data_IF_234990447478
#
_entry.id   IF_234990447478
#
_cell.length_a   1.000
_cell.length_b   1.000
_cell.length_c   1.000
_cell.angle_alpha   90.00
_cell.angle_beta   90.00
_cell.angle_gamma   90.00
#
_symmetry.space_group_name_H-M   'P 1'
#
loop_
_entity.id
_entity.type
_entity.pdbx_description
1 polymer ?
#
# COMPACT_ATOMS: atom_id res chain seq x y z
N UNK A 1 -49.22 -11.14 75.36
CA UNK A 1 -48.72 -10.31 76.03
C UNK A 1 -47.27 -10.11 75.25
N UNK A 2 -46.47 -11.33 75.45
CA UNK A 2 -44.99 -11.83 74.91
C UNK A 2 -44.67 -11.68 73.32
N UNK A 3 -45.02 -12.04 72.83
CA UNK A 3 -45.21 -12.05 71.22
C UNK A 3 -45.11 -10.63 70.76
N UNK A 4 -45.34 -9.63 70.93
CA UNK A 4 -45.07 -8.39 70.75
C UNK A 4 -44.05 -7.78 70.62
N UNK A 5 -43.95 -7.94 72.00
CA UNK A 5 -42.01 -7.54 72.34
C UNK A 5 -41.14 -8.45 71.35
N UNK A 6 -41.30 -9.57 71.01
CA UNK A 6 -40.12 -10.16 70.19
C UNK A 6 -39.82 -9.87 69.22
N UNK A 7 -41.40 -8.93 68.83
CA UNK A 7 -41.47 -8.44 66.98
C UNK A 7 -40.36 -7.38 66.84
N UNK A 8 -40.53 -6.32 68.08
CA UNK A 8 -39.94 -5.54 68.28
C UNK A 8 -38.71 -5.23 68.64
N UNK A 9 -38.43 -6.09 69.14
CA UNK A 9 -36.70 -6.39 69.31
C UNK A 9 -36.24 -6.46 67.82
N UNK A 10 -36.42 -7.73 67.44
CA UNK A 10 -36.26 -8.57 65.95
C UNK A 10 -36.49 -7.21 65.10
N UNK A 11 -37.18 -6.01 64.99
CA UNK A 11 -37.58 -5.10 64.00
C UNK A 11 -36.14 -4.43 64.38
N UNK A 12 -36.10 -3.71 65.51
CA UNK A 12 -34.63 -2.74 66.14
C UNK A 12 -33.88 -3.36 65.58
N UNK A 13 -33.47 -5.09 66.09
CA UNK A 13 -32.28 -5.70 65.51
C UNK A 13 -31.63 -5.36 63.58
N UNK A 14 -32.85 -5.36 63.07
CA UNK A 14 -32.78 -5.65 61.47
C UNK A 14 -32.42 -4.02 61.14
N UNK A 15 -33.41 -3.06 61.56
CA UNK A 15 -32.87 -2.13 61.42
C UNK A 15 -31.49 -0.88 62.00
N UNK A 16 -30.91 -1.65 63.06
CA UNK A 16 -29.72 -1.29 63.21
C UNK A 16 -28.54 -2.20 62.50
N UNK A 17 -28.80 -3.59 62.05
CA UNK A 17 -28.23 -4.30 61.11
C UNK A 17 -27.70 -3.47 60.00
N UNK A 18 -29.18 -2.56 58.80
CA UNK A 18 -29.12 -1.80 57.78
C UNK A 18 -28.55 -0.90 57.95
N UNK A 19 -28.31 0.13 59.14
CA UNK A 19 -27.39 1.12 59.60
C UNK A 19 -26.43 1.01 59.87
N UNK A 20 -26.01 -0.28 60.24
CA UNK A 20 -24.65 -0.84 60.65
C UNK A 20 -23.79 -0.82 59.24
N UNK A 21 -24.51 -2.06 58.42
CA UNK A 21 -24.23 -2.18 57.08
C UNK A 21 -23.83 -0.89 55.78
N UNK A 22 -25.26 0.10 56.04
CA UNK A 22 -25.23 1.34 55.33
C UNK A 22 -24.09 2.24 55.99
N UNK A 23 -23.79 2.44 57.06
CA UNK A 23 -22.36 3.22 57.89
C UNK A 23 -21.11 2.40 56.93
N UNK A 24 -20.74 1.33 56.94
CA UNK A 24 -19.82 0.34 56.83
C UNK A 24 -19.64 0.80 55.04
N UNK A 25 -20.67 0.74 54.27
CA UNK A 25 -20.58 0.68 52.90
C UNK A 25 -20.00 2.15 52.66
N UNK A 26 -20.89 3.66 53.86
CA UNK A 26 -20.15 4.80 53.54
C UNK A 26 -18.86 5.10 53.92
N UNK A 27 -18.05 4.51 54.91
CA UNK A 27 -16.88 4.51 55.66
C UNK A 27 -15.81 3.83 54.49
N UNK A 28 -16.42 2.76 53.77
CA UNK A 28 -15.61 1.87 52.58
C UNK A 28 -15.57 3.29 51.57
N UNK A 29 -16.52 3.92 50.99
CA UNK A 29 -17.00 5.00 49.91
C UNK A 29 -15.95 5.74 50.17
N UNK A 30 -15.80 6.75 51.65
CA UNK A 30 -14.92 7.79 52.13
C UNK A 30 -13.97 7.48 52.08
N UNK A 31 -13.29 6.37 52.60
CA UNK A 31 -12.15 5.99 53.12
C UNK A 31 -11.38 5.51 51.05
N UNK A 32 -12.18 5.54 50.06
CA UNK A 32 -11.67 5.13 48.76
C UNK A 32 -11.67 6.13 48.00
N UNK A 33 -12.63 7.39 48.52
CA UNK A 33 -12.67 8.46 47.62
C UNK A 33 -11.51 9.37 48.27
N UNK A 34 -10.75 9.12 49.76
CA UNK A 34 -9.80 9.80 49.95
C UNK A 34 -8.41 8.64 49.38
N UNK A 35 -8.41 7.66 49.55
CA UNK A 35 -6.88 7.25 48.33
C UNK A 35 -7.12 7.90 47.41
N UNK A 36 -7.86 7.49 46.30
CA UNK A 36 -8.13 8.04 44.96
C UNK A 36 -7.68 9.78 44.75
N UNK A 37 -7.79 10.18 45.62
CA UNK A 37 -7.49 11.53 45.88
C UNK A 37 -5.87 12.11 46.23
N UNK A 38 -5.49 11.25 46.98
CA UNK A 38 -4.12 11.22 47.66
C UNK A 38 -3.03 10.49 46.34
N UNK A 39 -3.47 9.57 45.44
CA UNK A 39 -3.07 9.14 44.26
C UNK A 39 -2.92 9.82 43.31
N UNK A 40 -4.58 10.33 42.71
CA UNK A 40 -4.47 11.47 42.10
C UNK A 40 -3.52 13.05 42.10
N UNK A 41 -3.12 13.07 43.42
CA UNK A 41 -2.24 13.97 43.95
C UNK A 41 -0.91 13.92 43.23
N UNK A 42 -0.72 12.57 43.36
CA UNK A 42 0.64 12.29 43.56
C UNK A 42 0.83 12.25 41.94
N UNK A 43 0.40 11.58 41.16
CA UNK A 43 0.64 12.12 39.37
C UNK A 43 -0.01 13.13 38.81
N UNK A 44 -0.78 14.14 39.64
CA UNK A 44 -1.35 15.19 39.13
C UNK A 44 -0.94 16.75 39.47
N UNK A 45 -0.61 16.48 41.04
CA UNK A 45 -0.33 17.78 41.95
C UNK A 45 0.61 17.65 43.19
N UNK A 46 2.03 17.07 42.42
CA UNK A 46 3.26 17.13 43.80
C UNK A 46 3.67 18.02 44.36
N UNK A 47 2.43 18.06 45.34
CA UNK A 47 2.66 19.66 46.60
C UNK A 47 4.13 19.20 47.28
N UNK A 48 4.45 18.08 47.38
CA UNK A 48 5.73 18.47 48.03
C UNK A 48 7.28 18.39 47.18
N UNK A 49 7.27 18.24 46.17
CA UNK A 49 8.82 18.36 45.23
C UNK A 49 8.98 19.66 44.54
N UNK A 50 10.26 19.91 45.07
CA UNK A 50 10.68 21.46 44.62
C UNK A 50 10.88 21.09 42.94
N UNK A 51 11.11 19.88 42.20
CA UNK A 51 10.94 19.46 40.91
C UNK A 51 9.43 19.23 40.40
N UNK A 52 8.86 20.90 39.72
CA UNK A 52 7.92 20.83 39.36
C UNK A 52 7.78 20.59 37.46
N UNK A 53 9.14 19.96 37.33
CA UNK A 53 9.08 19.31 36.04
C UNK A 53 8.30 17.82 35.86
N UNK A 54 8.52 17.46 36.80
CA UNK A 54 7.62 15.74 36.78
C UNK A 54 5.98 15.85 36.98
N UNK A 55 5.57 17.07 37.41
CA UNK A 55 4.22 16.66 37.62
C UNK A 55 3.45 16.42 36.34
N UNK A 56 2.59 15.06 36.02
CA UNK A 56 1.72 15.10 34.82
C UNK A 56 0.46 15.94 34.86
N UNK A 57 0.15 16.08 33.14
CA UNK A 57 -0.95 16.84 32.85
C UNK A 57 -2.38 15.82 33.25
N UNK A 58 -3.18 16.14 34.63
CA UNK A 58 -4.68 15.12 34.42
C UNK A 58 -5.50 16.30 33.53
N UNK A 59 -6.37 15.59 33.14
CA UNK A 59 -7.68 15.77 32.61
C UNK A 59 -8.97 14.86 32.70
N UNK A 60 -10.13 15.56 33.38
CA UNK A 60 -11.46 15.14 33.52
C UNK A 60 -12.04 14.75 32.43
N UNK A 61 -12.17 13.40 31.88
CA UNK A 61 -12.75 13.37 30.12
C UNK A 61 -14.75 12.99 30.70
N UNK A 62 -15.53 13.95 30.79
CA UNK A 62 -16.44 13.95 31.19
C UNK A 62 -17.80 12.22 30.33
N UNK A 63 -16.95 12.12 29.32
CA UNK A 63 -17.99 11.23 28.45
C UNK A 63 -16.55 10.28 28.05
N UNK A 64 -15.92 9.16 28.44
CA UNK A 64 -15.33 7.77 27.98
C UNK A 64 -16.24 7.28 26.96
N UNK A 65 -15.25 6.85 26.46
CA UNK A 65 -16.29 5.59 25.28
C UNK A 65 -16.62 4.64 26.82
N UNK A 66 -15.68 4.34 27.32
CA UNK A 66 -15.97 3.05 28.09
C UNK A 66 -16.45 3.24 29.79
N UNK A 67 -17.10 4.90 29.60
CA UNK A 67 -17.75 5.07 31.37
C UNK A 67 -18.30 6.54 31.60
N UNK A 68 -19.01 6.31 32.77
CA UNK A 68 -19.60 8.11 32.62
C UNK A 68 -18.02 9.21 33.79
N UNK A 69 -17.37 8.23 33.99
CA UNK A 69 -16.02 9.35 34.71
C UNK A 69 -14.81 8.81 34.18
N UNK A 70 -13.82 9.20 33.27
CA UNK A 70 -12.37 8.81 32.87
C UNK A 70 -11.77 10.10 33.34
N UNK A 71 -10.44 9.63 34.01
CA UNK A 71 -9.46 10.15 34.11
C UNK A 71 -7.95 10.10 33.10
N UNK A 72 -8.10 10.97 32.56
CA UNK A 72 -6.46 10.94 31.72
C UNK A 72 -5.25 11.27 32.35
N UNK A 73 -4.31 10.78 32.46
CA UNK A 73 -2.91 11.40 32.89
C UNK A 73 -2.01 11.19 31.77
N UNK A 74 -1.80 12.45 31.63
CA UNK A 74 0.17 12.65 30.83
C UNK A 74 0.94 12.64 31.06
N UNK A 75 1.91 11.67 31.45
CA UNK A 75 3.19 11.72 31.99
C UNK A 75 4.34 12.07 30.63
N UNK A 76 3.95 12.20 29.52
CA UNK A 76 5.18 12.02 28.26
C UNK A 76 6.02 13.17 28.94
N UNK A 77 7.33 13.20 28.35
CA UNK A 77 8.25 14.19 28.43
C UNK A 77 8.67 14.38 29.80
N UNK A 78 9.07 13.49 30.56
CA UNK A 78 8.87 13.78 32.14
C UNK A 78 10.54 13.54 33.03
N UNK A 79 10.87 12.52 32.06
CA UNK A 79 12.00 11.91 32.31
C UNK A 79 11.99 10.69 33.46
N UNK A 80 10.86 10.21 33.34
CA UNK A 80 10.19 9.17 33.69
C UNK A 80 11.39 7.51 33.83
N UNK A 81 11.92 7.64 34.59
CA UNK A 81 12.32 6.08 34.80
C UNK A 81 11.75 4.57 35.55
N UNK A 82 12.06 3.53 34.98
CA UNK A 82 11.29 2.47 35.43
C UNK A 82 11.33 2.53 37.27
N UNK A 83 12.20 2.94 37.65
CA UNK A 83 12.35 3.09 39.37
C UNK A 83 11.89 4.00 40.32
N UNK A 84 11.29 5.04 39.06
CA UNK A 84 10.47 6.04 39.88
C UNK A 84 8.83 5.97 39.70
N UNK A 85 8.56 4.99 38.82
CA UNK A 85 6.91 4.55 38.73
C UNK A 85 6.61 3.49 39.70
N UNK A 86 6.10 3.55 41.00
CA UNK A 86 5.13 2.80 41.63
C UNK A 86 3.81 2.98 41.95
N UNK A 87 3.23 2.64 41.80
CA UNK A 87 2.20 1.37 40.91
C UNK A 87 1.14 1.06 41.19
N UNK A 88 0.57 1.72 42.21
CA UNK A 88 -1.00 1.95 42.31
C UNK A 88 -1.59 3.25 41.84
N UNK A 89 -2.90 3.23 40.79
CA UNK A 89 -3.07 4.08 39.60
C UNK A 89 -4.67 4.25 40.52
N UNK A 90 -4.56 5.44 40.17
CA UNK A 90 -6.37 6.22 40.51
C UNK A 90 -7.24 5.22 39.78
N UNK A 91 -8.23 5.16 40.93
CA UNK A 91 -9.70 4.60 40.98
C UNK A 91 -10.38 4.71 39.08
N UNK A 92 -10.37 5.78 38.71
CA UNK A 92 -11.17 6.28 37.41
C UNK A 92 -9.90 6.83 35.79
N UNK A 93 -8.84 5.68 36.36
CA UNK A 93 -8.28 6.25 35.22
C UNK A 93 -8.49 5.57 33.76
N UNK A 94 -8.32 6.18 32.96
CA UNK A 94 -9.06 5.54 31.38
C UNK A 94 -7.77 5.36 30.88
N UNK A 95 -6.97 6.48 31.68
CA UNK A 95 -5.73 6.35 29.70
C UNK A 95 -4.39 7.08 30.54
N UNK A 96 -3.26 6.26 30.31
CA UNK A 96 -2.49 6.53 31.00
C UNK A 96 -1.11 6.94 29.58
N UNK A 97 -0.78 8.04 29.84
CA UNK A 97 0.74 8.28 28.66
C UNK A 97 2.04 8.72 29.06
N UNK A 98 2.87 7.53 29.10
CA UNK A 98 4.50 7.23 29.90
C UNK A 98 5.25 7.65 28.69
N UNK A 99 4.69 8.23 27.40
CA UNK A 99 5.65 8.05 26.18
C UNK A 99 6.85 8.91 25.80
N UNK A 100 8.05 9.09 25.58
CA UNK A 100 8.85 9.95 25.30
C UNK A 100 9.61 10.19 26.95
N UNK A 101 9.42 8.78 27.52
CA UNK A 101 10.48 9.05 29.17
C UNK A 101 11.66 8.22 28.80
N UNK A 102 11.86 7.54 30.02
CA UNK A 102 13.63 7.06 30.08
C UNK A 102 13.18 5.48 30.69
N UNK A 103 12.14 5.35 30.95
CA UNK A 103 11.34 3.78 31.18
C UNK A 103 12.62 2.31 30.34
N UNK A 104 13.48 1.85 30.98
CA UNK A 104 13.97 0.64 30.72
C UNK A 104 13.33 -0.75 30.81
N UNK A 105 12.24 -0.64 31.66
CA UNK A 105 11.37 -1.79 31.60
C UNK A 105 10.00 -1.53 31.81
N UNK A 106 9.00 -2.49 31.73
CA UNK A 106 7.67 -1.92 31.88
C UNK A 106 7.29 -1.61 33.41
N UNK A 107 7.02 -0.77 33.83
CA UNK A 107 6.75 -0.58 35.27
C UNK A 107 5.73 -1.09 35.55
N UNK A 108 5.33 -1.68 36.62
CA UNK A 108 4.46 -2.86 37.67
C UNK A 108 3.22 -1.55 38.13
N UNK A 109 2.25 -1.75 37.19
CA UNK A 109 1.02 -1.08 36.85
C UNK A 109 0.00 -1.77 37.68
N UNK A 110 -0.47 -1.22 38.56
CA UNK A 110 -2.30 -1.87 38.80
C UNK A 110 -3.52 -1.14 38.51
N UNK A 111 -4.46 -1.21 37.98
CA UNK A 111 -5.78 -0.78 37.79
C UNK A 111 -6.52 -1.94 37.14
N UNK A 112 -7.83 -1.89 37.58
CA UNK A 112 -9.16 -2.56 37.05
C UNK A 112 -9.46 -1.89 35.92
N UNK A 113 -9.49 -0.06 35.70
CA UNK A 113 -10.42 0.86 35.37
C UNK A 113 -9.51 1.34 33.58
N UNK A 114 -8.28 1.01 33.46
CA UNK A 114 -7.65 1.31 32.89
C UNK A 114 -7.68 0.63 31.39
N UNK A 115 -8.10 1.31 30.51
CA UNK A 115 -8.21 0.65 29.13
C UNK A 115 -7.67 1.38 28.03
N UNK A 116 -6.35 2.41 28.12
CA UNK A 116 -5.78 2.66 27.58
C UNK A 116 -3.96 2.87 28.27
N UNK A 117 -2.89 2.46 27.65
CA UNK A 117 -1.38 2.50 27.96
C UNK A 117 -0.96 3.01 26.94
N UNK A 118 0.49 4.16 26.61
CA UNK A 118 1.14 4.17 25.85
C UNK A 118 2.23 4.28 26.53
N UNK A 119 3.15 3.65 26.10
CA UNK A 119 4.55 3.54 26.60
C UNK A 119 5.71 3.95 25.49
N UNK A 120 5.27 4.28 24.39
CA UNK A 120 6.11 4.24 22.95
C UNK A 120 7.06 5.68 23.31
N UNK A 121 8.35 5.52 22.74
CA UNK A 121 9.42 6.53 23.09
C UNK A 121 9.92 6.02 24.35
N UNK A 122 10.38 4.77 24.87
CA UNK A 122 10.91 4.47 25.85
C UNK A 122 12.41 3.87 25.28
N UNK A 123 12.76 3.16 26.26
CA UNK A 123 14.16 2.18 26.44
C UNK A 123 13.59 0.89 26.63
N UNK A 124 12.66 0.08 26.79
CA UNK A 124 12.25 -1.01 27.22
C UNK A 124 13.01 -1.61 26.03
N UNK A 125 13.44 -3.12 26.96
CA UNK A 125 14.70 -3.85 26.16
C UNK A 125 13.85 -5.12 26.00
N UNK A 126 12.87 -5.44 27.04
CA UNK A 126 12.41 -7.08 27.23
C UNK A 126 11.02 -6.71 27.46
N UNK A 127 10.13 -7.73 27.41
CA UNK A 127 9.12 -8.23 28.28
C UNK A 127 8.72 -9.51 28.73
N UNK A 128 8.49 -9.71 30.14
CA UNK A 128 8.51 -10.75 30.63
C UNK A 128 6.59 -11.08 30.89
N UNK A 129 6.72 -12.16 31.12
CA UNK A 129 5.51 -12.63 32.15
C UNK A 129 5.52 -11.91 33.35
N UNK A 130 3.50 -11.72 32.72
CA UNK A 130 3.15 -11.01 34.34
C UNK A 130 3.53 -9.61 34.19
N UNK A 131 3.90 -8.91 33.33
CA UNK A 131 4.18 -7.45 32.96
C UNK A 131 3.22 -6.54 32.87
N UNK A 132 1.76 -7.38 32.67
CA UNK A 132 0.30 -6.50 32.58
C UNK A 132 -0.41 -7.29 33.21
N UNK A 133 -0.36 -7.82 33.76
CA UNK A 133 -0.83 -9.23 34.58
C UNK A 133 -1.87 -8.70 35.48
N UNK A 134 -1.88 -7.20 35.77
CA UNK A 134 -2.75 -6.63 36.83
C UNK A 134 -3.46 -5.39 36.15
N UNK A 135 -3.62 -5.35 34.95
CA UNK A 135 -3.96 -4.32 34.06
C UNK A 135 -5.30 -5.34 33.14
N UNK A 136 -6.11 -5.89 33.89
CA UNK A 136 -7.12 -6.41 33.69
C UNK A 136 -8.13 -5.73 32.02
N UNK A 137 -8.43 -4.45 32.18
CA UNK A 137 -9.22 -3.43 31.79
C UNK A 137 -8.61 -3.52 30.14
N UNK A 138 -7.26 -3.66 30.24
CA UNK A 138 -6.37 -2.98 28.91
C UNK A 138 -7.15 -3.08 27.53
N UNK A 139 -7.00 -2.13 27.15
CA UNK A 139 -7.83 -2.44 25.65
C UNK A 139 -6.72 -1.94 24.54
N UNK A 140 -5.99 -0.93 25.04
CA UNK A 140 -5.31 -0.32 23.94
C UNK A 140 -3.62 0.02 24.68
N UNK A 141 -2.60 -1.12 24.12
CA UNK A 141 -1.25 -0.59 24.65
C UNK A 141 -0.53 -0.52 23.52
N UNK A 142 0.14 0.02 23.58
CA UNK A 142 1.51 0.80 22.67
C UNK A 142 2.46 0.61 23.43
N UNK A 143 3.59 0.46 22.91
CA UNK A 143 4.59 0.01 22.79
C UNK A 143 5.94 0.30 21.81
N UNK A 144 6.01 1.02 20.73
CA UNK A 144 6.54 1.34 19.41
C UNK A 144 7.30 2.18 19.82
N UNK A 145 8.69 2.58 18.83
CA UNK A 145 9.62 3.15 19.37
C UNK A 145 10.30 2.87 20.69
N UNK A 146 10.77 1.57 21.11
CA UNK A 146 11.34 1.06 22.00
C UNK A 146 12.49 0.13 21.61
N UNK A 147 12.99 -0.48 22.36
CA UNK A 147 14.14 -1.26 22.16
C UNK A 147 14.09 -2.73 22.14
N UNK A 148 13.31 -3.31 22.34
CA UNK A 148 12.30 -4.49 22.29
C UNK A 148 12.25 -5.46 21.98
N UNK A 149 13.78 -6.76 22.27
CA UNK A 149 14.32 -7.74 21.43
C UNK A 149 13.75 -9.14 21.90
N UNK A 150 13.34 -9.04 23.02
CA UNK A 150 12.96 -10.47 23.38
C UNK A 150 11.50 -10.34 23.88
N UNK A 151 10.67 -11.11 23.55
CA UNK A 151 9.35 -11.56 24.14
C UNK A 151 9.45 -12.52 25.04
N UNK A 152 8.72 -12.61 26.04
CA UNK A 152 8.82 -14.25 26.72
C UNK A 152 7.25 -14.72 26.45
N UNK A 153 7.28 -16.11 26.40
CA UNK A 153 5.69 -16.33 26.53
C UNK A 153 4.99 -15.92 27.64
N UNK A 154 3.92 -15.99 28.05
CA UNK A 154 3.19 -14.82 29.50
C UNK A 154 3.20 -13.70 28.91
N UNK A 155 3.91 -13.00 28.70
CA UNK A 155 4.67 -11.58 28.48
C UNK A 155 3.12 -10.65 28.38
N UNK A 156 1.81 -11.01 27.60
CA UNK A 156 0.84 -10.70 27.50
C UNK A 156 -0.41 -11.18 28.53
N UNK A 157 -0.42 -12.19 29.35
CA UNK A 157 -0.98 -12.52 30.23
C UNK A 157 -1.54 -11.67 30.95
N UNK A 158 -3.00 -12.15 31.14
CA UNK A 158 -3.71 -10.80 32.11
C UNK A 158 -4.63 -9.76 31.00
N UNK A 159 -4.42 -9.76 29.70
CA UNK A 159 -4.91 -9.19 28.85
C UNK A 159 -6.31 -9.51 27.80
N UNK A 160 -7.23 -9.85 28.54
CA UNK A 160 -7.96 -10.65 27.69
C UNK A 160 -9.10 -9.72 27.27
N UNK A 161 -9.02 -8.54 27.50
CA UNK A 161 -9.76 -7.40 26.63
C UNK A 161 -9.40 -6.28 25.49
N UNK A 162 -7.86 -6.68 25.22
CA UNK A 162 -6.52 -5.92 24.72
C UNK A 162 -7.42 -6.07 22.81
N UNK A 163 -7.08 -5.12 22.25
CA UNK A 163 -7.75 -5.27 21.12
C UNK A 163 -6.68 -4.40 20.00
N UNK A 164 -5.90 -3.36 20.71
CA UNK A 164 -4.86 -3.00 19.93
C UNK A 164 -3.86 -3.17 20.36
N UNK A 165 -2.66 -3.39 19.70
CA UNK A 165 -1.36 -3.76 20.17
C UNK A 165 -0.10 -3.11 19.00
N UNK A 166 0.43 -2.01 19.87
CA UNK A 166 1.54 -1.75 18.43
C UNK A 166 3.15 -1.97 19.61
N UNK A 167 3.68 -2.62 18.58
CA UNK A 167 4.81 -3.41 18.61
C UNK A 167 5.82 -2.92 17.73
N UNK A 168 5.35 -2.09 16.78
CA UNK A 168 6.32 -1.57 15.68
C UNK A 168 7.81 -0.56 16.35
N UNK A 169 8.52 -0.42 15.34
CA UNK A 169 9.98 0.10 15.65
C UNK A 169 10.84 -0.33 16.84
N UNK A 170 10.90 -1.45 17.31
CA UNK A 170 11.20 -2.55 17.79
C UNK A 170 12.48 -2.92 17.18
N UNK A 171 12.89 -4.08 18.09
CA UNK A 171 14.29 -5.11 17.79
C UNK A 171 13.73 -6.20 17.81
N UNK A 172 12.40 -6.68 17.34
CA UNK A 172 11.59 -8.30 17.29
C UNK A 172 12.37 -8.79 16.35
N UNK A 173 13.04 -10.42 16.62
CA UNK A 173 13.60 -10.98 15.77
C UNK A 173 12.98 -12.29 15.28
N UNK A 174 12.01 -12.53 16.34
CA UNK A 174 11.38 -13.87 16.71
C UNK A 174 9.82 -13.82 17.77
N UNK A 175 8.88 -14.22 17.24
CA UNK A 175 7.85 -14.38 18.22
C UNK A 175 7.54 -15.79 19.01
N UNK A 176 7.88 -15.63 20.16
CA UNK A 176 7.57 -17.10 20.49
C UNK A 176 6.36 -17.95 20.81
N UNK A 177 6.04 -19.27 20.18
CA UNK A 177 5.04 -20.12 19.78
C UNK A 177 3.51 -19.56 20.91
N UNK A 178 2.48 -19.22 20.15
CA UNK A 178 1.45 -18.70 20.85
C UNK A 178 1.25 -17.80 22.04
N UNK A 179 2.21 -16.56 21.31
CA UNK A 179 2.22 -15.63 22.53
C UNK A 179 1.27 -14.76 22.79
N UNK A 180 0.22 -14.39 21.27
CA UNK A 180 -1.01 -13.87 21.28
C UNK A 180 -2.21 -14.52 21.53
N UNK A 181 -1.80 -16.24 22.16
CA UNK A 181 -2.93 -16.68 22.76
C UNK A 181 -4.00 -16.01 23.65
N UNK A 182 -3.43 -15.81 25.02
CA UNK A 182 -3.93 -14.67 25.95
C UNK A 182 -5.14 -13.74 25.16
N UNK A 183 -4.51 -13.08 24.10
CA UNK A 183 -5.34 -11.77 23.90
C UNK A 183 -6.46 -12.40 22.88
N UNK A 184 -7.97 -12.74 23.50
CA UNK A 184 -8.78 -13.45 23.22
C UNK A 184 -9.96 -12.21 22.29
N UNK A 185 -9.22 -10.85 22.13
CA UNK A 185 -10.03 -10.23 21.13
C UNK A 185 -9.16 -9.15 20.10
N UNK A 186 -7.92 -9.87 20.69
CA UNK A 186 -7.39 -8.68 19.55
C UNK A 186 -7.38 -8.76 18.10
N UNK A 187 -7.52 -7.10 17.56
CA UNK A 187 -8.22 -6.60 16.45
C UNK A 187 -6.58 -6.00 15.26
N UNK A 188 -6.36 -4.94 16.29
CA UNK A 188 -4.95 -4.86 15.66
C UNK A 188 -3.95 -5.22 16.43
N UNK A 189 -3.08 -5.88 15.47
CA UNK A 189 -1.34 -6.14 15.83
C UNK A 189 -0.51 -5.11 14.63
N UNK A 190 0.38 -4.07 15.01
CA UNK A 190 1.26 -3.64 14.02
C UNK A 190 2.86 -4.16 15.41
N UNK A 191 3.78 -4.52 14.30
CA UNK A 191 4.69 -5.31 14.49
C UNK A 191 5.79 -4.23 13.61
N UNK A 192 5.43 -3.74 12.55
CA UNK A 192 5.98 -2.53 11.65
C UNK A 192 7.79 -2.40 12.05
N UNK A 193 8.64 -2.29 11.64
CA UNK A 193 9.92 -1.79 11.65
C UNK A 193 10.83 -2.16 12.30
N UNK A 194 10.06 -3.72 12.53
CA UNK A 194 11.16 -4.55 13.33
C UNK A 194 12.32 -5.51 11.94
N UNK A 195 13.18 -4.84 11.61
CA UNK A 195 13.95 -5.20 10.82
C UNK A 195 15.16 -6.53 10.70
N UNK A 196 14.91 -6.71 11.98
CA UNK A 196 15.68 -8.14 12.55
C UNK A 196 14.46 -9.13 12.41
N UNK A 197 13.37 -9.32 12.14
CA UNK A 197 12.03 -10.43 12.48
C UNK A 197 12.34 -11.53 11.58
N UNK A 198 13.13 -11.37 10.53
CA UNK A 198 13.07 -12.68 9.57
C UNK A 198 14.69 -13.32 9.63
N UNK A 199 15.37 -12.82 10.38
CA UNK A 199 16.64 -13.18 10.68
C UNK A 199 16.79 -14.70 10.83
N UNK A 200 15.68 -15.21 11.97
CA UNK A 200 15.84 -16.80 12.23
C UNK A 200 15.08 -17.93 11.27
N UNK A 201 14.36 -17.48 10.51
CA UNK A 201 14.18 -18.15 9.47
C UNK A 201 12.32 -18.53 10.32
N UNK A 202 11.93 -18.32 11.23
CA UNK A 202 10.92 -18.79 11.98
C UNK A 202 9.73 -18.50 11.38
N UNK A 203 8.53 -19.34 11.20
CA UNK A 203 7.25 -19.00 10.78
C UNK A 203 6.55 -18.06 11.69
N UNK A 204 5.89 -17.23 11.08
CA UNK A 204 5.32 -15.34 11.84
C UNK A 204 4.14 -16.77 12.48
N UNK A 205 3.75 -17.61 11.67
CA UNK A 205 2.49 -18.08 12.07
C UNK A 205 2.50 -19.32 13.71
N UNK A 206 3.42 -19.15 13.72
CA UNK A 206 3.67 -20.31 15.15
C UNK A 206 3.44 -18.94 15.90
N UNK A 207 4.10 -18.02 15.98
CA UNK A 207 4.20 -17.31 16.82
C UNK A 207 2.81 -16.13 17.18
N UNK A 208 1.69 -15.81 15.91
CA UNK A 208 0.48 -15.58 15.89
C UNK A 208 -0.72 -16.47 16.55
N UNK A 209 -0.38 -17.73 16.46
CA UNK A 209 -1.08 -18.70 17.14
C UNK A 209 -2.35 -18.98 16.53
N UNK A 210 -3.49 -20.28 16.89
CA UNK A 210 -4.16 -20.43 16.42
C UNK A 210 -5.86 -19.71 16.31
N UNK A 211 -5.90 -18.80 17.26
CA UNK A 211 -6.99 -18.20 17.62
C UNK A 211 -7.14 -16.73 17.34
N UNK A 212 -6.76 -16.77 15.92
CA UNK A 212 -6.67 -15.18 15.45
C UNK A 212 -8.56 -14.40 15.58
N UNK A 213 -8.44 -13.18 15.46
CA UNK A 213 -9.53 -12.14 15.87
C UNK A 213 -9.08 -11.21 14.95
N UNK A 214 -7.80 -11.09 14.82
CA UNK A 214 -7.30 -9.95 13.91
C UNK A 214 -7.65 -9.49 12.96
N UNK A 215 -8.12 -8.21 12.87
CA UNK A 215 -8.34 -7.46 10.93
C UNK A 215 -7.62 -6.94 10.67
N UNK A 216 -6.85 -6.26 11.11
CA UNK A 216 -5.47 -5.51 10.78
C UNK A 216 -4.23 -6.19 11.49
N UNK A 217 -3.18 -6.35 10.17
CA UNK A 217 -2.39 -6.58 10.48
C UNK A 217 -1.01 -5.93 9.79
N UNK A 218 -0.14 -5.31 10.52
CA UNK A 218 0.86 -4.42 10.01
C UNK A 218 2.23 -4.78 10.51
N UNK A 219 3.03 -5.11 8.74
CA UNK A 219 4.04 -6.14 9.13
C UNK A 219 5.63 -5.16 8.05
N UNK A 220 5.05 -3.67 7.77
CA UNK A 220 6.01 -2.81 7.53
C UNK A 220 7.50 -3.50 7.77
N UNK A 221 8.30 -2.87 6.65
CA UNK A 221 9.96 -3.25 7.25
C UNK A 221 10.31 -4.58 7.91
N UNK A 222 9.69 -5.28 7.80
CA UNK A 222 10.10 -6.50 8.96
C UNK A 222 10.90 -7.70 7.97
N UNK A 223 11.55 -7.12 6.85
CA UNK A 223 12.54 -7.98 6.14
C UNK A 223 12.04 -9.04 5.28
N UNK A 224 10.82 -9.21 5.68
CA UNK A 224 9.79 -10.74 4.94
C UNK A 224 10.24 -10.88 3.33
N UNK A 225 10.78 -12.35 2.87
CA UNK A 225 10.82 -12.29 1.59
C UNK A 225 9.43 -13.18 1.12
N UNK A 226 8.71 -13.54 2.18
CA UNK A 226 7.98 -14.75 1.80
C UNK A 226 6.93 -14.18 2.77
N UNK A 227 5.97 -14.49 3.20
CA UNK A 227 3.86 -14.52 3.72
C UNK A 227 3.80 -16.16 3.85
N UNK A 228 3.16 -16.69 4.53
CA UNK A 228 1.98 -17.73 4.69
C UNK A 228 1.09 -17.10 5.84
N UNK A 229 -0.10 -16.88 5.78
CA UNK A 229 -1.43 -16.64 6.68
C UNK A 229 -2.19 -18.26 6.70
N UNK A 230 -2.66 -18.15 7.78
CA UNK A 230 -4.12 -19.18 7.63
C UNK A 230 -4.91 -18.21 6.39
N UNK A 231 -5.65 -18.91 5.71
CA UNK A 231 -6.52 -18.51 4.56
C UNK A 231 -8.05 -18.34 5.25
N UNK A 232 -8.41 -18.92 6.42
CA UNK A 232 -9.61 -18.98 6.73
C UNK A 232 -9.31 -17.70 8.21
N UNK A 233 -8.45 -17.13 8.33
CA UNK A 233 -8.03 -15.53 9.01
C UNK A 233 -8.98 -14.62 8.91
N UNK A 234 -9.53 -13.81 9.72
CA UNK A 234 -10.69 -12.96 9.32
C UNK A 234 -10.04 -11.34 9.15
N UNK A 235 -8.89 -11.69 8.80
CA UNK A 235 -7.87 -10.94 8.61
C UNK A 235 -9.10 -9.93 7.25
N UNK A 236 -9.14 -8.15 7.75
CA UNK A 236 -9.26 -7.48 6.55
C UNK A 236 -8.42 -6.52 5.84
N UNK A 237 -7.18 -6.14 6.64
CA UNK A 237 -6.28 -5.07 6.62
C UNK A 237 -5.01 -5.74 6.64
N UNK A 238 -3.86 -5.87 5.36
CA UNK A 238 -2.71 -6.29 5.61
C UNK A 238 -1.68 -5.09 4.83
N UNK A 239 -0.83 -5.02 5.66
CA UNK A 239 -0.49 -4.09 5.07
C UNK A 239 1.32 -4.80 5.43
N UNK A 240 1.84 -4.64 4.15
CA UNK A 240 3.73 -5.38 4.33
C UNK A 240 4.69 -4.20 3.31
N UNK A 241 4.47 -3.37 3.50
CA UNK A 241 5.02 -2.36 2.64
C UNK A 241 6.56 -2.69 3.12
N UNK A 242 7.29 -2.28 2.26
CA UNK A 242 9.34 -2.08 2.08
C UNK A 242 9.50 -3.50 2.85
N UNK A 243 9.01 -4.12 2.32
CA UNK A 243 9.65 -5.75 2.84
C UNK A 243 10.52 -6.23 1.26
N UNK A 244 10.69 -7.64 0.82
CA UNK A 244 11.32 -8.20 0.43
C UNK A 244 10.82 -9.29 -0.84
N UNK A 245 9.74 -8.68 -1.08
CA UNK A 245 8.84 -9.79 -1.35
C UNK A 245 8.89 -9.69 -3.22
N UNK A 246 9.53 -10.70 -3.94
CA UNK A 246 9.20 -10.88 -5.19
C UNK A 246 8.13 -11.04 -6.07
N UNK A 247 7.45 -11.33 -5.11
CA UNK A 247 5.79 -11.74 -5.38
C UNK A 247 5.05 -11.76 -4.63
N UNK A 248 3.64 -11.06 -5.14
CA UNK A 248 2.05 -11.29 -4.17
C UNK A 248 2.20 -12.48 -3.06
N UNK A 249 2.03 -12.85 -1.82
CA UNK A 249 2.05 -13.90 -1.17
C UNK A 249 0.74 -14.98 -1.69
N UNK A 250 1.26 -16.00 -1.87
CA UNK A 250 0.25 -16.82 -2.85
C UNK A 250 -0.83 -17.36 -1.58
N UNK A 251 -0.68 -17.73 -0.25
CA UNK A 251 -2.08 -17.76 0.86
C UNK A 251 -1.75 -16.35 1.85
N UNK A 252 -2.98 -15.74 0.95
CA UNK A 252 -3.86 -14.57 1.63
C UNK A 252 -5.37 -15.01 2.25
N UNK A 253 -5.35 -14.67 3.38
CA UNK A 253 -7.14 -14.66 3.80
C UNK A 253 -7.97 -14.19 2.33
N UNK A 254 -9.10 -14.85 2.36
CA UNK A 254 -10.13 -14.84 1.86
C UNK A 254 -10.76 -13.69 2.37
N UNK A 255 -10.69 -13.39 3.03
CA UNK A 255 -11.53 -11.99 3.86
C UNK A 255 -10.80 -10.53 3.73
N UNK A 256 -10.23 -10.82 3.14
CA UNK A 256 -9.20 -9.69 2.79
C UNK A 256 -9.94 -8.11 1.98
N UNK A 257 -9.93 -7.45 2.29
CA UNK A 257 -9.97 -6.07 1.68
C UNK A 257 -9.33 -5.02 1.21
N UNK A 258 -8.11 -4.94 2.14
CA UNK A 258 -7.16 -4.12 1.42
C UNK A 258 -5.95 -4.60 1.99
N UNK A 259 -5.13 -4.48 0.98
CA UNK A 259 -4.07 -5.11 0.79
C UNK A 259 -2.82 -3.64 0.59
N UNK A 260 -1.46 -3.61 1.79
CA UNK A 260 -0.60 -2.65 0.77
C UNK A 260 0.42 -3.63 0.55
N UNK A 261 1.37 -3.67 -0.45
CA UNK A 261 2.64 -4.11 -0.62
C UNK A 261 3.67 -3.39 -1.23
N UNK A 262 3.06 -2.03 -1.36
CA UNK A 262 4.66 -1.12 -1.38
C UNK A 262 5.59 -1.03 -1.23
N UNK A 263 6.66 -0.76 -1.88
CA UNK A 263 8.38 -0.47 -2.01
C UNK A 263 8.38 -1.88 -1.32
N UNK A 264 8.39 -2.90 -2.19
CA UNK A 264 8.88 -4.66 -2.41
C UNK A 264 9.69 -4.78 -3.84
N UNK A 265 9.76 -5.45 -4.18
CA UNK A 265 11.32 -6.03 -4.82
C UNK A 265 10.61 -6.83 -6.13
N UNK A 266 9.12 -6.56 -6.08
CA UNK A 266 8.66 -7.19 -7.86
C UNK A 266 8.42 -6.58 -9.03
N UNK A 267 8.91 -7.06 -10.13
CA UNK A 267 9.73 -7.21 -11.23
C UNK A 267 8.36 -6.91 -12.25
N UNK A 268 7.72 -7.59 -12.30
CA UNK A 268 6.41 -8.08 -13.01
C UNK A 268 4.95 -8.52 -12.16
N UNK A 269 4.08 -7.99 -12.38
CA UNK A 269 2.87 -8.52 -12.04
C UNK A 269 2.01 -9.84 -12.94
N UNK A 270 2.06 -10.74 -12.62
CA UNK A 270 1.74 -11.89 -13.12
C UNK A 270 0.42 -12.00 -12.70
N UNK A 271 -0.63 -13.15 -13.33
CA UNK A 271 -1.80 -13.78 -12.88
C UNK A 271 -1.49 -14.17 -11.84
N UNK A 272 -0.63 -14.82 -11.08
CA UNK A 272 -0.75 -16.08 -10.30
C UNK A 272 -1.01 -14.71 -8.87
N UNK A 273 -0.30 -13.77 -9.16
CA UNK A 273 -0.06 -13.02 -8.20
C UNK A 273 -1.19 -12.64 -7.59
N UNK A 274 -2.86 -12.03 -8.54
CA UNK A 274 -3.44 -11.82 -8.13
C UNK A 274 -4.66 -12.83 -7.99
N UNK A 275 -4.30 -14.28 -8.22
CA UNK A 275 -5.74 -15.05 -8.63
C UNK A 275 -6.44 -15.11 -7.41
N UNK A 276 -5.79 -14.93 -6.27
CA UNK A 276 -6.75 -15.42 -4.90
C UNK A 276 -7.00 -13.89 -4.12
N UNK A 277 -7.09 -13.22 -4.92
CA UNK A 277 -7.32 -11.17 -4.23
C UNK A 277 -9.14 -11.56 -4.50
N UNK A 278 -9.85 -12.43 -4.39
CA UNK A 278 -11.13 -12.13 -5.41
C UNK A 278 -11.97 -10.99 -4.17
N UNK A 279 -11.20 -10.68 -3.06
CA UNK A 279 -12.19 -9.58 -1.90
C UNK A 279 -11.65 -8.68 -1.39
N UNK A 280 -10.20 -8.74 -2.65
CA UNK A 280 -9.61 -7.35 -2.33
C UNK A 280 -10.58 -5.97 -2.95
N UNK A 281 -10.70 -4.54 -1.71
CA UNK A 281 -11.27 -3.78 -2.58
C UNK A 281 -10.03 -2.53 -2.55
N UNK A 282 -9.15 -2.69 -2.20
CA UNK A 282 -8.03 -1.82 -1.92
C UNK A 282 -6.82 -2.62 -2.37
N UNK A 283 -6.00 -2.17 -3.61
CA UNK A 283 -4.53 -2.72 -3.42
C UNK A 283 -3.68 -1.58 -3.66
N UNK A 284 -2.63 -1.48 -3.23
CA UNK A 284 -1.77 -1.14 -3.19
C UNK A 284 -0.27 -1.67 -3.69
N UNK A 285 0.68 -0.99 -4.66
CA UNK A 285 1.34 -1.59 -5.02
C UNK A 285 2.67 -0.75 -5.95
N UNK A 286 2.74 0.38 -4.36
CA UNK A 286 3.47 1.94 -4.80
C UNK A 286 5.05 1.90 -4.07
N UNK A 287 5.75 3.20 -4.93
CA UNK A 287 7.02 3.02 -5.01
C UNK A 287 7.59 1.92 -4.94
N UNK A 288 7.18 1.07 -6.30
CA UNK A 288 8.22 -0.16 -6.53
C UNK A 288 9.45 0.18 -7.17
N UNK A 289 10.40 -0.28 -6.47
CA UNK A 289 11.99 0.09 -7.23
C UNK A 289 12.43 -0.66 -8.47
N UNK A 290 11.69 -1.74 -8.55
CA UNK A 290 11.69 -2.86 -9.57
C UNK A 290 10.85 -3.13 -10.74
N UNK A 291 9.57 -2.67 -10.44
CA UNK A 291 8.27 -3.10 -10.99
C UNK A 291 8.16 -2.11 -12.70
N UNK A 292 8.28 -3.13 -13.88
CA UNK A 292 8.67 -2.67 -14.96
C UNK A 292 7.45 -3.06 -16.00
N UNK A 293 6.60 -4.00 -15.43
CA UNK A 293 5.80 -4.50 -15.98
C UNK A 293 4.21 -5.04 -15.78
N UNK A 294 3.48 -4.93 -16.09
CA UNK A 294 1.76 -5.18 -15.76
C UNK A 294 1.32 -6.39 -16.73
N UNK A 295 1.40 -7.83 -16.13
CA UNK A 295 1.10 -8.59 -17.49
C UNK A 295 -0.37 -9.20 -17.93
N UNK A 296 -0.29 -9.17 -19.23
CA UNK A 296 -1.62 -9.74 -19.67
C UNK A 296 -2.59 -10.73 -18.16
N UNK A 297 -3.87 -10.17 -18.00
CA UNK A 297 -4.44 -11.11 -17.38
C UNK A 297 -4.09 -10.64 -15.62
N UNK A 298 -3.07 -9.94 -15.30
CA UNK A 298 -2.58 -9.88 -13.96
C UNK A 298 -3.56 -9.03 -12.75
N UNK A 299 -4.76 -8.59 -13.66
CA UNK A 299 -5.64 -7.88 -13.00
C UNK A 299 -7.76 -8.52 -13.21
N UNK A 300 -7.18 -9.89 -13.49
CA UNK A 300 -8.64 -10.04 -14.45
C UNK A 300 -9.30 -10.81 -13.59
N UNK A 301 -8.74 -11.42 -11.89
CA UNK A 301 -9.50 -11.93 -11.45
C UNK A 301 -9.80 -10.90 -9.70
N UNK A 302 -9.66 -9.59 -9.73
CA UNK A 302 -9.81 -8.85 -8.72
C UNK A 302 -11.16 -7.85 -9.14
N UNK A 303 -12.48 -8.64 -9.84
CA UNK A 303 -13.56 -8.18 -10.11
C UNK A 303 -14.50 -7.01 -9.06
N UNK A 304 -14.21 -7.26 -7.72
CA UNK A 304 -14.45 -6.18 -6.47
C UNK A 304 -13.63 -5.22 -6.64
N UNK A 305 -12.72 -5.03 -6.95
CA UNK A 305 -11.68 -3.79 -6.98
C UNK A 305 -12.10 -2.60 -6.87
N UNK A 306 -12.29 -1.53 -6.04
CA UNK A 306 -12.61 -0.32 -5.59
C UNK A 306 -11.15 0.85 -6.17
N UNK A 307 -9.95 0.67 -5.69
CA UNK A 307 -9.04 1.40 -5.44
C UNK A 307 -7.66 0.49 -5.90
N UNK A 308 -7.28 1.48 -6.55
CA UNK A 308 -5.69 0.65 -7.47
C UNK A 308 -4.94 1.60 -7.52
N UNK A 309 -3.52 1.27 -7.16
CA UNK A 309 -2.28 2.50 -7.05
C UNK A 309 -1.14 1.45 -7.51
N UNK A 310 -0.53 2.31 -8.12
CA UNK A 310 0.93 2.38 -9.07
C UNK A 310 1.69 3.59 -8.75
N UNK A 311 1.53 4.36 -7.95
CA UNK A 311 2.09 5.37 -7.83
C UNK A 311 3.57 5.30 -7.59
N UNK A 312 4.66 6.21 -7.97
CA UNK A 312 5.92 6.20 -7.91
C UNK A 312 6.29 4.76 -8.03
N UNK A 313 5.96 4.18 -8.88
CA UNK A 313 6.80 2.97 -9.08
C UNK A 313 7.16 3.33 -10.48
N UNK A 314 8.59 4.02 -10.12
CA UNK A 314 9.30 4.90 -11.21
C UNK A 314 10.08 3.63 -12.58
N UNK A 315 9.94 2.28 -12.88
CA UNK A 315 10.45 1.37 -13.31
C UNK A 315 9.36 1.15 -14.40
N UNK A 316 8.07 1.13 -14.13
CA UNK A 316 7.05 0.78 -14.19
C UNK A 316 6.30 1.17 -15.90
N UNK A 317 7.00 0.97 -16.75
CA UNK A 317 7.11 1.11 -18.49
C UNK A 317 6.11 0.77 -19.41
N UNK A 318 5.50 -0.48 -18.86
CA UNK A 318 4.53 -1.33 -19.63
C UNK A 318 2.99 -1.54 -19.19
N UNK A 319 2.18 -1.38 -19.84
CA UNK A 319 1.21 -1.99 -19.55
C UNK A 319 0.17 -2.81 -19.99
N UNK A 320 0.19 -4.22 -20.16
CA UNK A 320 -0.54 -4.73 -21.26
C UNK A 320 -1.92 -4.36 -21.31
N UNK A 321 -2.33 -4.83 -22.35
CA UNK A 321 -3.65 -4.26 -23.33
C UNK A 321 -5.01 -5.30 -22.57
N UNK A 322 -4.75 -6.33 -22.04
CA UNK A 322 -5.14 -7.41 -21.47
C UNK A 322 -5.07 -7.30 -20.03
N UNK A 323 -4.31 -6.76 -19.72
CA UNK A 323 -4.33 -6.56 -18.12
C UNK A 323 -5.19 -6.86 -17.05
N UNK A 324 -6.45 -6.15 -17.63
CA UNK A 324 -7.81 -6.64 -16.47
C UNK A 324 -8.69 -7.50 -17.14
N UNK A 325 -8.07 -8.21 -18.16
CA UNK A 325 -8.80 -9.81 -18.53
C UNK A 325 -9.48 -9.14 -20.00
N UNK A 326 -9.83 -9.91 -20.85
CA UNK A 326 -10.09 -9.75 -22.42
C UNK A 326 -11.53 -9.43 -21.98
N UNK A 327 -12.77 -9.44 -20.72
CA UNK A 327 -13.62 -9.27 -20.74
C UNK A 327 -13.79 -7.81 -20.80
N UNK A 328 -13.18 -6.90 -20.38
CA UNK A 328 -13.19 -5.35 -19.95
C UNK A 328 -13.03 -4.83 -21.59
N UNK A 329 -13.03 -5.46 -22.50
CA UNK A 329 -12.61 -4.80 -23.89
C UNK A 329 -14.23 -5.15 -24.91
N UNK A 330 -15.34 -5.87 -24.37
CA UNK A 330 -16.34 -5.73 -24.20
C UNK A 330 -17.44 -4.97 -22.99
N UNK A 331 -18.05 -4.45 -23.29
CA UNK A 331 -18.52 -2.83 -22.80
C UNK A 331 -19.83 -3.12 -22.03
N UNK A 332 -20.08 -4.30 -21.89
CA UNK A 332 -21.08 -5.04 -20.90
C UNK A 332 -20.73 -5.36 -19.40
N UNK A 333 -19.44 -5.42 -19.10
CA UNK A 333 -18.97 -5.93 -17.57
C UNK A 333 -19.04 -4.61 -17.02
N UNK A 334 -19.40 -4.02 -16.11
CA UNK A 334 -19.08 -3.19 -15.04
C UNK A 334 -18.68 -3.46 -14.15
N UNK A 335 -17.11 -2.99 -14.17
CA UNK A 335 -16.21 -2.80 -12.64
C UNK A 335 -16.63 -2.21 -11.71
N UNK A 336 -15.97 -2.89 -10.54
CA UNK A 336 -16.40 -2.09 -8.74
C UNK A 336 -15.53 -0.83 -8.85
N UNK A 337 -14.02 -1.06 -9.87
CA UNK A 337 -12.68 0.59 -10.43
C UNK A 337 -13.39 1.36 -10.32
N UNK A 338 -12.95 2.53 -9.53
CA UNK A 338 -13.33 3.65 -9.16
C UNK A 338 -12.36 4.59 -9.04
N UNK A 339 -11.18 4.17 -8.54
CA UNK A 339 -9.82 5.13 -8.69
C UNK A 339 -8.84 4.26 -8.92
N UNK A 340 -7.81 4.82 -10.34
CA UNK A 340 -6.61 4.74 -10.68
C UNK A 340 -5.61 5.17 -10.49
N UNK A 341 -4.30 5.06 -10.32
CA UNK A 341 -3.43 5.90 -9.71
C UNK A 341 -2.03 5.26 -10.27
N UNK A 342 -1.63 6.37 -11.76
CA UNK A 342 -0.34 5.51 -12.15
C UNK A 342 0.79 6.62 -11.81
N UNK A 343 0.31 7.99 -10.83
CA UNK A 343 1.35 8.71 -10.97
C UNK A 343 2.39 8.33 -11.02
N UNK A 344 3.45 9.47 -11.35
CA UNK A 344 5.05 8.97 -11.28
C UNK A 344 5.84 7.65 -11.53
N UNK A 345 4.76 7.13 -12.17
CA UNK A 345 5.33 5.97 -13.22
C UNK A 345 5.92 6.48 -14.71
N UNK A 346 6.96 5.77 -15.43
CA UNK A 346 7.29 5.62 -16.75
C UNK A 346 6.42 5.41 -17.61
N UNK A 347 5.29 4.67 -17.42
CA UNK A 347 4.13 4.38 -18.73
C UNK A 347 4.51 5.58 -19.48
N UNK A 348 4.07 5.90 -20.44
CA UNK A 348 3.78 6.26 -21.95
C UNK A 348 2.92 6.69 -23.36
N UNK A 349 2.51 5.71 -22.93
CA UNK A 349 0.86 5.07 -23.82
C UNK A 349 0.32 4.25 -23.30
N UNK A 350 -0.60 4.17 -23.46
CA UNK A 350 -2.38 3.45 -23.26
C UNK A 350 -2.61 2.43 -24.30
N UNK A 351 -2.98 1.66 -24.16
CA UNK A 351 -3.63 0.90 -25.32
C UNK A 351 -5.54 1.17 -25.18
N UNK A 352 -5.81 1.49 -26.55
CA UNK A 352 -7.03 2.00 -26.57
C UNK A 352 -8.40 1.08 -26.68
N UNK A 353 -8.04 -0.21 -25.55
CA UNK A 353 -9.10 -1.41 -25.79
C UNK A 353 -8.94 -1.00 -24.23
N UNK A 354 -8.42 -0.26 -22.71
CA UNK A 354 -8.60 0.27 -21.64
C UNK A 354 -9.81 1.31 -21.42
N UNK A 355 -10.32 2.02 -22.96
CA UNK A 355 -10.88 3.14 -22.91
C UNK A 355 -12.08 3.01 -22.19
N UNK A 356 -12.93 1.21 -22.28
CA UNK A 356 -14.08 1.50 -21.63
C UNK A 356 -13.60 1.16 -19.97
N UNK A 357 -12.68 0.40 -19.44
CA UNK A 357 -12.52 0.46 -18.65
C UNK A 357 -12.34 2.02 -17.54
N UNK A 358 -11.53 2.58 -18.26
CA UNK A 358 -11.55 4.33 -17.62
C UNK A 358 -12.63 5.14 -17.75
N UNK A 359 -13.81 4.84 -18.62
CA UNK A 359 -14.93 5.62 -18.77
C UNK A 359 -15.49 5.66 -17.32
N UNK A 360 -15.10 4.40 -16.68
CA UNK A 360 -16.43 4.53 -15.80
C UNK A 360 -15.60 4.45 -14.27
N UNK A 361 -14.17 5.12 -14.51
CA UNK A 361 -13.47 5.70 -13.30
C UNK A 361 -14.15 6.79 -12.82
N UNK A 362 -14.29 6.80 -11.44
CA UNK A 362 -14.00 7.99 -10.48
C UNK A 362 -13.29 8.94 -11.40
N UNK A 363 -11.73 8.46 -10.71
CA UNK A 363 -10.85 9.24 -10.50
C UNK A 363 -9.63 8.42 -11.24
N UNK A 364 -8.66 8.94 -12.04
CA UNK A 364 -7.48 8.66 -12.96
C UNK A 364 -6.50 9.54 -12.94
N UNK A 365 -5.75 9.31 -12.02
CA UNK A 365 -3.98 10.10 -12.01
C UNK A 365 -3.31 9.57 -12.45
N UNK A 366 -3.23 10.66 -13.64
CA UNK A 366 -1.64 10.10 -14.46
C UNK A 366 -1.00 11.59 -14.73
N UNK A 367 -0.67 12.21 -13.36
CA UNK A 367 -0.08 13.39 -12.82
C UNK A 367 2.13 12.54 -13.22
N UNK A 368 2.54 13.02 -13.37
CA UNK A 368 4.00 13.08 -13.67
C UNK A 368 4.45 11.72 -14.90
N UNK A 369 3.65 11.47 -15.20
CA UNK A 369 3.69 9.99 -16.57
C UNK A 369 4.05 11.19 -17.61
N UNK A 370 5.48 10.44 -18.36
CA UNK A 370 6.64 11.28 -19.70
C UNK A 370 5.35 10.91 -20.73
N UNK A 371 3.69 10.87 -21.06
CA UNK A 371 2.92 10.87 -22.25
C UNK A 371 3.61 10.77 -23.40
N UNK A 372 3.31 10.18 -23.92
CA UNK A 372 3.18 10.53 -25.77
C UNK A 372 2.08 10.58 -26.33
N UNK A 373 2.01 12.17 -26.58
CA UNK A 373 0.54 12.21 -26.72
C UNK A 373 0.28 12.34 -28.96
N UNK A 374 0.54 11.28 -29.09
CA UNK A 374 0.02 10.87 -30.66
C UNK A 374 -1.70 10.31 -30.94
N UNK A 375 -1.65 9.84 -31.89
CA UNK A 375 -2.69 8.98 -32.19
C UNK A 375 -3.71 7.92 -31.31
N UNK A 376 -2.71 7.32 -31.01
CA UNK A 376 -2.88 6.18 -30.19
C UNK A 376 -3.12 6.43 -28.50
N UNK A 377 -3.11 7.61 -28.27
CA UNK A 377 -3.30 7.70 -26.62
C UNK A 377 -4.41 9.26 -26.67
N UNK A 378 -5.19 9.30 -28.52
CA UNK A 378 -6.17 10.87 -28.64
C UNK A 378 -7.17 10.65 -28.00
N UNK A 379 -7.52 9.13 -27.81
CA UNK A 379 -8.58 8.51 -27.27
C UNK A 379 -8.98 9.00 -25.30
N UNK A 380 -7.70 9.58 -25.03
CA UNK A 380 -7.86 9.89 -23.53
C UNK A 380 -8.86 11.52 -23.45
N UNK A 381 -8.41 11.88 -24.80
CA UNK A 381 -9.73 13.25 -24.44
C UNK A 381 -10.94 13.18 -24.34
N UNK A 382 -11.63 11.73 -25.23
CA UNK A 382 -12.78 11.43 -25.04
C UNK A 382 -13.44 10.81 -23.59
N UNK A 383 -12.43 10.54 -22.53
CA UNK A 383 -12.77 10.31 -20.93
C UNK A 383 -13.64 11.15 -20.57
N UNK A 384 -14.75 10.74 -19.99
CA UNK A 384 -15.76 11.78 -18.97
C UNK A 384 -14.81 11.94 -17.51
N UNK A 385 -13.89 11.29 -17.48
CA UNK A 385 -13.29 11.51 -16.11
C UNK A 385 -11.91 12.57 -16.19
N UNK A 386 -11.91 13.74 -15.67
CA UNK A 386 -11.05 14.23 -15.37
C UNK A 386 -9.88 13.76 -14.87
N UNK A 387 -8.86 13.75 -16.47
CA UNK A 387 -7.37 13.79 -16.37
C UNK A 387 -6.37 14.67 -15.90
N UNK A 388 -5.31 14.31 -14.81
CA UNK A 388 -4.28 15.45 -14.69
C UNK A 388 -2.84 15.27 -15.71
N UNK A 389 -3.04 14.33 -16.62
CA UNK A 389 -2.14 13.54 -17.70
C UNK A 389 -1.75 15.18 -18.28
N UNK A 390 -0.16 14.92 -18.38
CA UNK A 390 0.82 15.69 -19.11
C UNK A 390 1.14 15.25 -20.29
N UNK A 391 1.49 16.00 -21.81
CA UNK A 391 1.77 15.92 -22.68
C UNK A 391 3.93 15.77 -22.55
N UNK A 392 4.49 14.74 -22.85
CA UNK A 392 5.72 14.94 -22.72
C UNK A 392 6.50 15.07 -23.84
N UNK A 393 5.79 14.52 -25.00
CA UNK A 393 5.61 14.28 -26.91
C UNK A 393 4.69 14.48 -26.92
N UNK A 394 5.08 15.15 -28.60
CA UNK A 394 5.95 16.09 -29.58
C UNK A 394 6.24 17.33 -28.55
N UNK A 395 6.88 17.64 -28.90
CA UNK A 395 7.81 19.03 -28.26
C UNK A 395 7.24 20.07 -28.46
N UNK A 396 5.84 20.33 -29.26
CA UNK A 396 5.27 21.40 -29.44
C UNK A 396 4.26 21.49 -28.73
N UNK A 397 3.86 20.51 -27.98
CA UNK A 397 2.44 20.17 -27.06
C UNK A 397 2.69 19.52 -25.16
N UNK A 398 4.35 19.87 -25.15
CA UNK A 398 4.99 19.48 -24.02
C UNK A 398 4.55 20.53 -22.91
N UNK A 399 3.65 19.72 -21.62
CA UNK A 399 3.56 20.17 -20.33
C UNK A 399 1.58 20.29 -20.42
N UNK A 400 1.67 20.37 -21.94
CA UNK A 400 -0.48 20.79 -21.71
C UNK A 400 -0.60 19.25 -20.93
N UNK A 401 -2.17 19.96 -20.93
CA UNK A 401 -2.57 18.77 -20.11
C UNK A 401 -3.65 17.56 -21.57
N UNK A 402 -3.42 16.89 -21.39
CA UNK A 402 -3.61 15.98 -22.63
C UNK A 402 -5.29 16.13 -22.99
N UNK A 403 -6.00 16.20 -21.94
CA UNK A 403 -7.65 17.04 -22.20
C UNK A 403 -7.80 18.34 -22.91
N UNK A 404 -6.58 19.28 -22.70
CA UNK A 404 -6.86 20.74 -23.29
C UNK A 404 -6.19 20.65 -24.72
N UNK A 405 -4.90 19.50 -25.26
CA UNK A 405 -4.37 19.55 -26.24
C UNK A 405 -5.05 19.49 -27.58
N UNK A 406 -4.95 20.56 -28.39
CA UNK A 406 -5.48 20.51 -29.90
C UNK A 406 -5.71 18.92 -30.55
N UNK A 407 -6.68 18.49 -31.12
CA UNK A 407 -6.87 17.24 -32.05
C UNK A 407 -6.20 17.12 -33.05
N UNK A 408 -5.61 17.70 -33.67
CA UNK A 408 -4.55 18.08 -34.79
C UNK A 408 -2.98 17.81 -34.47
N UNK A 409 -2.56 18.32 -32.59
CA UNK A 409 -1.43 17.96 -32.44
C UNK A 409 -1.42 16.34 -31.99
N UNK A 410 -2.18 15.25 -32.19
CA UNK A 410 -1.97 14.46 -31.80
C UNK A 410 -2.00 13.33 -33.33
N UNK A 411 -0.99 13.51 -34.42
CA UNK A 411 -0.41 13.00 -35.33
C UNK A 411 0.17 12.06 -35.43
N UNK A 412 -0.23 11.05 -35.75
CA UNK A 412 0.62 10.15 -36.18
C UNK A 412 1.23 10.22 -37.63
N UNK A 413 2.79 10.98 -37.34
CA UNK A 413 3.63 10.89 -38.38
C UNK A 413 4.63 9.65 -38.58
N UNK A 414 3.99 8.51 -38.94
CA UNK A 414 4.63 7.24 -38.76
C UNK A 414 6.09 6.91 -39.51
N UNK A 415 6.39 8.24 -40.30
CA UNK A 415 7.59 8.31 -41.25
C UNK A 415 8.51 9.77 -40.67
N UNK A 416 10.06 8.88 -40.44
CA UNK A 416 10.80 10.39 -40.00
C UNK A 416 11.03 10.92 -41.29
N UNK A 417 11.36 12.69 -41.21
CA UNK A 417 11.53 13.50 -42.24
C UNK A 417 12.23 12.51 -43.35
N UNK A 418 13.80 12.47 -42.70
CA UNK A 418 14.35 11.60 -44.08
C UNK A 418 13.63 10.24 -44.62
N UNK A 419 12.75 9.68 -44.61
CA UNK A 419 12.41 8.82 -44.88
C UNK A 419 11.25 9.08 -46.20
N UNK A 420 10.20 10.68 -45.87
CA UNK A 420 10.20 11.72 -46.89
C UNK A 420 10.88 11.43 -47.69
N UNK A 421 11.99 12.17 -48.00
CA UNK A 421 13.12 12.67 -48.18
C UNK A 421 13.50 11.92 -49.45
N UNK A 422 13.65 10.27 -48.65
CA UNK A 422 13.90 9.03 -49.96
C UNK A 422 13.33 8.91 -50.46
N UNK A 423 11.91 8.67 -50.47
CA UNK A 423 10.65 8.82 -51.29
C UNK A 423 10.48 9.77 -52.23
N UNK A 424 10.65 10.81 -51.97
CA UNK A 424 11.01 12.02 -53.15
C UNK A 424 12.09 11.77 -54.13
N UNK A 425 12.82 11.62 -53.34
CA UNK A 425 14.50 10.93 -54.44
C UNK A 425 14.22 9.56 -55.37
N UNK A 426 13.69 9.44 -54.26
CA UNK A 426 13.38 7.38 -55.19
C UNK A 426 12.30 8.40 -56.84
N UNK A 427 10.88 8.78 -56.48
CA UNK A 427 10.27 9.62 -57.06
C UNK A 427 10.82 10.33 -58.45
N UNK A 428 11.97 11.13 -57.88
CA UNK A 428 12.95 11.99 -58.93
C UNK A 428 13.77 11.01 -59.86
N UNK A 429 14.21 10.31 -59.12
CA UNK A 429 15.06 8.86 -60.23
C UNK A 429 14.34 8.22 -61.18
N UNK A 430 13.09 7.51 -60.59
CA UNK A 430 11.95 7.19 -61.73
C UNK A 430 11.75 7.91 -62.39
N UNK A 431 11.75 9.39 -62.59
CA UNK A 431 10.81 10.31 -63.93
C UNK A 431 11.85 10.52 -64.18
N UNK A 432 13.34 10.72 -63.58
CA UNK A 432 14.56 11.18 -64.42
C UNK A 432 14.69 9.63 -65.22
N UNK A 433 14.51 8.38 -64.93
CA UNK A 433 14.84 7.06 -66.18
C UNK A 433 13.86 6.85 -66.53
N UNK A 434 12.69 7.55 -66.57
CA UNK A 434 11.42 7.75 -67.31
C UNK A 434 11.88 8.29 -68.37
N UNK A 435 12.29 9.55 -68.27
CA UNK A 435 12.75 10.86 -69.15
C UNK A 435 13.75 10.13 -70.19
N UNK A 436 14.84 9.28 -69.34
CA UNK A 436 15.69 8.98 -70.24
C UNK A 436 15.82 7.94 -71.14
N UNK A 437 14.89 6.76 -70.99
CA UNK A 437 13.96 5.81 -71.47
C UNK A 437 13.22 6.75 -72.68
N UNK A 438 12.61 7.25 -72.67
CA UNK A 438 11.88 7.83 -73.44
C UNK A 438 12.15 8.97 -74.96
N UNK A 439 13.89 9.57 -74.08
CA UNK A 439 14.65 10.04 -75.00
C UNK A 439 15.74 9.14 -75.69
N UNK A 440 15.74 7.61 -75.49
CA UNK A 440 16.50 6.90 -76.03
C UNK A 440 15.61 6.27 -76.85
N UNK A 441 14.68 6.09 -76.66
CA UNK A 441 13.03 5.71 -77.53
C UNK A 441 12.81 6.38 -78.42
N UNK A 442 12.99 7.72 -78.64
CA UNK A 442 13.04 8.90 -79.51
C UNK A 442 14.59 8.97 -80.23
N UNK A 443 15.57 8.51 -80.16
CA UNK A 443 16.64 8.36 -80.82
C UNK A 443 16.42 8.26 -82.44
N UNK A 444 16.13 8.68 -83.36
CA UNK A 444 16.27 7.78 -84.41
C UNK A 444 17.25 6.63 -84.97
N UNK A 445 16.88 5.76 -85.08
CA UNK A 445 17.53 4.49 -85.70
C UNK A 445 17.94 5.15 -86.52
N UNK A 446 19.78 5.15 -86.58
CA UNK A 446 20.68 5.44 -87.85
C UNK A 446 20.32 4.20 -88.50
N UNK A 447 19.79 4.83 -90.01
CA UNK A 447 19.51 3.85 -90.80
C UNK A 447 20.82 3.25 -91.16
N UNK A 448 20.63 1.73 -91.61
CA UNK A 448 21.63 1.25 -92.43
C UNK A 448 21.97 1.33 -93.32
N UNK A 449 22.90 2.47 -94.18
CA UNK A 449 22.89 2.50 -95.51
C UNK A 449 23.36 0.81 -96.43
N UNK A 450 22.40 0.72 -96.63
CA UNK A 450 23.16 -1.03 -97.72
C UNK A 450 23.78 0.29 -98.98
N UNK A 451 25.16 -0.21 -98.66
CA UNK A 451 25.97 0.25 -100.25
C UNK A 451 26.04 -0.87 -100.87
N UNK A 452 24.98 -0.99 -102.39
CA UNK A 452 24.69 -1.69 -103.23
C UNK A 452 26.38 -2.21 -104.41
N UNK A 453 27.10 -3.34 -104.17
CA UNK A 453 27.78 -3.88 -105.23
C UNK A 453 27.20 -4.00 -106.10
N UNK A 454 27.43 -3.41 -107.14
CA UNK A 454 27.03 -4.04 -108.55
C UNK A 454 28.28 -4.35 -109.10
N UNK A 455 28.42 -5.63 -109.25
CA UNK A 455 29.48 -6.50 -110.19
C UNK A 455 28.49 -7.12 -111.65
N UNK A 456 29.34 -6.42 -112.39
CA UNK A 456 29.14 -7.12 -113.99
C UNK A 456 29.31 -9.02 -113.94
N UNK A 457 28.08 -9.42 -114.41
CA UNK A 457 28.65 -10.38 -114.83
C UNK A 457 27.76 -11.43 -114.56
N UNK A 458 26.36 -11.57 -113.63
CA UNK A 458 25.88 -13.42 -113.16
C UNK A 458 24.27 -12.74 -112.89
N UNK A 459 23.47 -13.08 -113.69
CA UNK A 459 21.81 -12.94 -113.32
C UNK A 459 21.40 -13.80 -111.44
N UNK A 460 22.19 -13.97 -111.23
CA UNK A 460 22.40 -14.70 -109.24
C UNK A 460 23.37 -13.90 -108.15
N UNK A 461 23.04 -12.60 -108.02
CA UNK A 461 24.12 -12.20 -107.07
C UNK A 461 22.93 -12.31 -105.66
N UNK A 462 23.38 -13.20 -104.78
CA UNK A 462 23.86 -13.18 -103.62
C UNK A 462 23.99 -12.36 -102.59
N UNK A 463 22.86 -12.05 -101.82
CA UNK A 463 23.30 -10.36 -100.98
C UNK A 463 23.70 -10.87 -99.52
N UNK A 464 25.20 -11.26 -99.16
CA UNK A 464 25.71 -11.32 -98.28
C UNK A 464 25.22 -9.41 -97.25
N UNK A 465 24.71 -10.11 -95.75
CA UNK A 465 24.66 -9.09 -95.07
C UNK A 465 26.11 -8.87 -94.09
N UNK A 466 26.91 -8.38 -93.88
CA UNK A 466 28.18 -8.35 -92.85
C UNK A 466 27.85 -7.49 -92.02
N UNK A 467 27.62 -7.68 -90.67
CA UNK A 467 27.64 -6.59 -89.67
C UNK A 467 28.96 -5.72 -89.49
N UNK A 468 28.40 -4.26 -89.49
CA UNK A 468 29.69 -3.78 -88.90
C UNK A 468 30.20 -3.80 -87.62
N UNK A 469 31.88 -4.29 -87.19
CA UNK A 469 32.01 -4.36 -85.87
C UNK A 469 32.77 -2.99 -85.65
N UNK A 470 31.79 -2.27 -84.77
CA UNK A 470 32.79 -1.00 -84.29
C UNK A 470 34.05 -1.36 -83.53
N UNK A 471 35.03 -1.06 -83.79
CA UNK A 471 36.30 -1.61 -82.72
C UNK A 471 35.90 0.05 -81.83
N UNK A 472 36.12 -0.43 -80.93
CA UNK A 472 36.50 0.14 -79.28
C UNK A 472 37.95 0.98 -79.48
N UNK A 473 38.18 2.61 -78.83
CA UNK A 473 39.23 2.87 -78.46
C UNK A 473 39.04 3.18 -77.06
N UNK A 474 39.86 2.80 -76.50
CA UNK A 474 40.36 3.07 -74.98
C UNK A 474 39.80 3.95 -74.03
#
# INVERSE_FOLDING_TARGET
MASLKSLQIVSGLLTFVLLLTQLLAHAHVVQAENIDAAETDRFCYPESSKNTRRSCECSNVSASPWGNRALRIDCSYKDYRSADLSLVLPLYIDSLDLSWNALDSVPILSSDTLHQLNLRHNNVSQLVAGNFKLLTSLRELYLGWNSIGRLEAGSFDGLPHLQVLDLAHNNLHLLPGQLFAPLLVLGTLDISWNRRFNESGEDLYTGLGVNWKLSTLRLDACNLGDLHLPVNAPLKELSLRRNQLKRIPAQLPETLLRLDISDNLLEELLPEDTFNLTQVRQLFIEDMPLLQRVMSNALAHVDVLETLSFQNSRQLSHLDAEAFGPTMTTSTKKTALRSLSFRGTMLRTFNSTLAPLFTQLAELDLNGLPLQCDCELVWLKQLPVETNGRCYKPARIRGMLVTSARGDAFSCDTWPRWAYGLVVLSLIALSAAGIYLIVMGLRPHRGVTMRRKVGAGSPYARVTIEPNRQENPH
#
